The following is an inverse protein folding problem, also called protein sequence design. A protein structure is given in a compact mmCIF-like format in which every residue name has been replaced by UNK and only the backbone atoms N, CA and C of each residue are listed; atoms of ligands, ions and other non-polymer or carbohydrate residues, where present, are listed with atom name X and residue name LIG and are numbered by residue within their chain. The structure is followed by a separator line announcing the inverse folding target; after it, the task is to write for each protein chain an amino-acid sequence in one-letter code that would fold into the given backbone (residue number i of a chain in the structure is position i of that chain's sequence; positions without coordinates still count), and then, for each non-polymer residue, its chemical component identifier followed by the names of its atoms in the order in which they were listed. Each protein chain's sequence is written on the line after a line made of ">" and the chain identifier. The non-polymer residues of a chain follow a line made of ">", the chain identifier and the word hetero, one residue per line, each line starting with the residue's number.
data_IF_009693907999
#
_entry.id   IF_009693907999
#
_cell.length_a   1.000
_cell.length_b   1.000
_cell.length_c   1.000
_cell.angle_alpha   90.00
_cell.angle_beta   90.00
_cell.angle_gamma   90.00
#
_symmetry.space_group_name_H-M   'P 1'
#
loop_
_entity.id
_entity.type
_entity.pdbx_description
1 polymer ?
#
# COMPACT_ATOMS: atom_id res chain seq x y z
N UNK A 1 -10.38 0.24 3.38
CA UNK A 1 -10.87 1.31 2.43
C UNK A 1 -11.74 2.81 3.34
N UNK A 2 -10.84 3.76 3.27
CA UNK A 2 -11.66 4.60 3.86
C UNK A 2 -12.85 5.17 3.01
N UNK A 3 -13.76 6.12 3.82
CA UNK A 3 -15.10 6.68 3.37
C UNK A 3 -13.91 7.74 2.42
N UNK A 4 -14.85 7.54 1.06
CA UNK A 4 -14.52 9.10 -0.16
C UNK A 4 -15.48 10.22 0.69
N UNK A 5 -14.56 11.23 0.45
CA UNK A 5 -15.30 12.53 0.24
C UNK A 5 -15.76 12.64 -1.06
N UNK A 6 -16.87 12.08 -1.35
CA UNK A 6 -17.02 12.56 -2.92
C UNK A 6 -17.37 13.89 -3.05
N UNK A 7 -17.09 14.17 -4.60
CA UNK A 7 -17.24 15.16 -5.28
C UNK A 7 -15.61 15.27 -6.10
N UNK A 8 -16.14 16.44 -7.34
CA UNK A 8 -15.20 16.60 -8.14
C UNK A 8 -14.53 18.06 -7.61
N UNK A 9 -12.79 17.33 -7.40
CA UNK A 9 -11.98 18.61 -7.40
C UNK A 9 -11.43 19.09 -8.44
N UNK A 10 -11.04 20.30 -8.28
CA UNK A 10 -10.28 21.07 -9.27
C UNK A 10 -9.23 21.03 -8.86
N UNK A 11 -8.76 21.45 -7.17
CA UNK A 11 -7.39 20.86 -6.91
C UNK A 11 -7.17 19.82 -7.08
N UNK A 12 -5.19 20.00 -7.04
CA UNK A 12 -4.03 18.75 -7.33
C UNK A 12 -4.48 17.79 -5.84
N UNK A 13 -4.33 16.35 -6.54
CA UNK A 13 -4.87 15.40 -4.90
C UNK A 13 -3.25 14.44 -5.40
N UNK A 14 -2.88 14.27 -4.14
CA UNK A 14 -1.57 13.39 -4.34
C UNK A 14 -2.15 12.40 -3.37
N UNK A 15 -1.33 11.18 -4.16
CA UNK A 15 -1.29 9.65 -4.20
C UNK A 15 -0.05 9.33 -3.75
N UNK A 16 -0.56 8.53 -2.37
CA UNK A 16 0.85 8.24 -1.58
C UNK A 16 0.38 6.48 -1.79
N UNK A 17 1.47 5.43 -1.57
CA UNK A 17 1.43 4.38 -2.08
C UNK A 17 1.99 3.57 -1.32
N UNK A 18 1.74 2.41 -0.81
CA UNK A 18 2.66 1.30 -0.05
C UNK A 18 3.19 0.23 -0.54
N UNK A 19 4.74 0.70 -0.60
CA UNK A 19 5.36 -0.22 -1.65
C UNK A 19 5.31 -1.31 -0.84
N UNK A 20 4.69 -2.58 -1.99
CA UNK A 20 4.14 -4.15 -1.96
C UNK A 20 3.50 -4.00 0.08
N UNK A 21 2.55 -3.12 0.07
CA UNK A 21 1.75 -3.56 1.33
C UNK A 21 1.69 -4.94 2.30
N UNK A 22 0.97 -5.75 1.60
CA UNK A 22 0.77 -7.02 2.08
C UNK A 22 2.24 -7.77 2.56
N UNK A 23 3.15 -8.48 1.74
CA UNK A 23 4.19 -8.58 1.16
C UNK A 23 4.94 -8.25 2.48
N UNK A 24 5.10 -6.40 2.80
CA UNK A 24 5.66 -5.62 3.64
C UNK A 24 5.60 -6.21 5.42
N UNK A 25 4.23 -6.11 5.32
CA UNK A 25 3.76 -6.11 6.80
C UNK A 25 3.98 -7.35 7.28
N UNK A 26 3.80 -8.54 6.57
CA UNK A 26 4.31 -10.42 7.10
C UNK A 26 5.63 -10.07 7.41
N UNK A 27 6.59 -9.17 6.58
CA UNK A 27 8.08 -9.35 6.97
C UNK A 27 8.24 -8.23 8.12
N UNK A 28 7.94 -6.84 8.45
CA UNK A 28 7.92 -6.55 9.11
C UNK A 28 7.49 -6.82 11.01
N UNK A 29 6.38 -7.54 10.77
CA UNK A 29 5.62 -7.75 11.69
C UNK A 29 5.94 -9.93 12.12
N UNK A 30 6.90 -10.44 11.12
CA UNK A 30 7.49 -11.42 11.56
C UNK A 30 6.02 -12.26 10.91
N UNK A 31 4.75 -12.34 10.09
CA UNK A 31 3.74 -13.34 10.07
C UNK A 31 4.23 -14.21 10.05
N UNK A 32 3.83 -15.29 10.20
CA UNK A 32 4.16 -16.62 9.43
C UNK A 32 3.37 -18.09 10.55
N UNK A 33 3.49 -19.07 9.49
CA UNK A 33 2.58 -20.47 10.36
C UNK A 33 3.51 -20.42 11.33
N UNK A 34 5.01 -20.91 11.18
CA UNK A 34 5.93 -21.06 12.35
C UNK A 34 5.97 -20.11 13.45
N UNK A 35 5.06 -18.85 13.62
CA UNK A 35 5.81 -18.00 14.62
C UNK A 35 4.57 -17.64 14.85
N UNK A 36 2.96 -18.32 14.82
CA UNK A 36 1.68 -18.18 15.33
C UNK A 36 1.95 -18.92 16.66
N UNK A 37 1.66 -17.78 17.38
CA UNK A 37 1.27 -18.96 18.94
C UNK A 37 0.12 -19.15 19.38
N UNK A 38 -0.19 -20.70 19.37
CA UNK A 38 -1.35 -21.44 19.39
C UNK A 38 -2.21 -21.46 20.96
N UNK A 39 -1.15 -21.50 21.93
CA UNK A 39 -1.10 -21.53 23.28
C UNK A 39 0.06 -20.22 23.76
N UNK A 40 -0.69 -19.86 24.78
CA UNK A 40 -0.18 -18.72 25.38
C UNK A 40 1.25 -19.65 26.71
N UNK A 41 0.94 -20.48 26.88
CA UNK A 41 1.59 -21.51 27.62
C UNK A 41 3.19 -21.86 26.72
N UNK A 42 2.97 -21.81 25.40
CA UNK A 42 4.02 -21.81 24.40
C UNK A 42 5.33 -20.47 24.44
N UNK A 43 4.22 -19.16 25.11
CA UNK A 43 5.82 -18.64 25.47
C UNK A 43 5.48 -17.58 26.48
N UNK A 44 5.26 -18.14 27.48
CA UNK A 44 5.03 -18.50 29.15
C UNK A 44 6.79 -17.60 29.73
N UNK A 45 7.89 -18.23 29.20
CA UNK A 45 8.88 -17.72 29.00
C UNK A 45 9.64 -16.92 28.83
N UNK A 46 8.39 -16.09 27.53
CA UNK A 46 9.16 -15.15 26.69
C UNK A 46 8.74 -13.67 27.10
N UNK A 47 9.55 -12.81 27.27
CA UNK A 47 9.49 -11.13 27.39
C UNK A 47 8.04 -10.85 26.45
N UNK A 48 7.23 -9.87 27.47
CA UNK A 48 5.81 -9.32 26.67
C UNK A 48 6.85 -8.69 24.95
N UNK A 49 7.68 -8.10 25.35
CA UNK A 49 8.05 -7.52 24.16
C UNK A 49 8.54 -8.58 23.01
N UNK A 50 8.81 -9.63 23.07
CA UNK A 50 9.28 -10.35 22.05
C UNK A 50 8.11 -11.08 21.37
N UNK A 51 6.75 -10.63 21.48
CA UNK A 51 5.65 -11.19 20.60
C UNK A 51 4.50 -9.76 20.33
N UNK A 52 4.16 -10.17 19.37
CA UNK A 52 3.24 -9.04 18.52
C UNK A 52 2.32 -9.62 18.89
N UNK A 53 1.28 -8.35 19.25
CA UNK A 53 -0.56 -8.72 19.47
C UNK A 53 -0.95 -8.15 18.50
N UNK A 54 -1.88 -8.62 17.58
CA UNK A 54 -2.85 -7.87 16.78
C UNK A 54 -3.81 -7.34 17.64
N UNK A 55 -4.41 -6.06 17.28
CA UNK A 55 -5.15 -5.21 17.74
C UNK A 55 -6.20 -5.45 17.30
N UNK A 56 -7.22 -5.39 18.28
CA UNK A 56 -8.67 -5.68 18.71
C UNK A 56 -8.90 -7.28 18.52
N UNK A 57 -7.92 -8.57 18.29
CA UNK A 57 -7.25 -10.02 17.98
C UNK A 57 -7.09 -10.60 19.13
N UNK A 58 -7.44 -12.02 19.06
CA UNK A 58 -6.79 -12.98 20.41
C UNK A 58 -5.93 -13.73 19.47
N UNK A 59 -5.15 -12.84 18.67
CA UNK A 59 -4.05 -13.27 17.91
C UNK A 59 -2.29 -12.95 18.12
N UNK A 60 -1.57 -13.77 18.07
CA UNK A 60 0.04 -13.54 18.85
C UNK A 60 0.64 -14.06 17.78
N UNK A 61 1.94 -13.56 17.51
CA UNK A 61 3.21 -13.79 16.94
C UNK A 61 4.46 -13.69 17.57
N UNK A 62 5.18 -14.52 17.52
CA UNK A 62 6.83 -14.21 17.92
C UNK A 62 7.58 -13.65 16.83
N UNK A 63 8.48 -12.64 17.36
CA UNK A 63 9.30 -11.41 16.87
C UNK A 63 10.18 -12.28 15.96
N UNK A 64 10.99 -11.67 15.41
CA UNK A 64 12.07 -12.32 14.57
C UNK A 64 13.14 -12.72 15.31
N UNK A 65 13.28 -12.03 16.29
CA UNK A 65 14.82 -11.87 17.29
C UNK A 65 14.16 -13.45 18.31
N UNK A 66 13.43 -13.79 18.38
CA UNK A 66 13.36 -15.10 18.72
C UNK A 66 13.13 -16.08 17.44
N UNK A 67 12.43 -16.00 16.70
CA UNK A 67 12.15 -17.22 15.80
C UNK A 67 11.82 -16.41 14.09
N UNK A 68 12.63 -16.50 13.15
CA UNK A 68 12.66 -15.92 11.91
C UNK A 68 11.46 -16.67 11.54
N UNK A 69 10.75 -16.18 10.60
CA UNK A 69 9.49 -17.37 10.25
C UNK A 69 9.59 -17.32 8.41
N UNK A 70 9.09 -18.44 8.19
CA UNK A 70 9.34 -18.63 6.55
C UNK A 70 8.81 -18.13 5.65
N UNK A 71 7.40 -17.90 5.40
CA UNK A 71 7.10 -16.50 5.29
C UNK A 71 8.01 -15.33 4.63
N UNK A 72 7.86 -14.86 5.87
CA UNK A 72 8.97 -13.69 5.30
C UNK A 72 10.32 -13.81 4.58
N UNK A 73 11.11 -14.99 5.33
CA UNK A 73 12.40 -15.32 4.11
C UNK A 73 11.59 -15.67 2.79
N UNK A 74 10.44 -16.13 2.30
CA UNK A 74 10.12 -16.49 1.01
C UNK A 74 10.08 -15.12 0.12
N UNK A 75 9.20 -14.10 1.23
CA UNK A 75 8.74 -12.34 0.76
C UNK A 75 10.08 -11.81 0.29
N UNK A 76 10.61 -12.19 1.09
CA UNK A 76 12.49 -11.17 0.56
C UNK A 76 12.90 -12.01 -0.26
N UNK A 77 12.86 -13.03 -0.46
CA UNK A 77 13.41 -13.34 -2.09
C UNK A 77 12.84 -12.94 -3.25
N UNK A 78 11.36 -12.76 -3.13
CA UNK A 78 10.54 -12.46 -4.05
C UNK A 78 10.86 -10.87 -4.07
N UNK A 79 10.78 -9.97 -3.12
CA UNK A 79 10.91 -8.76 -3.37
C UNK A 79 12.29 -8.36 -3.77
N UNK A 80 13.54 -8.83 -3.67
CA UNK A 80 14.83 -8.99 -4.07
C UNK A 80 14.52 -9.25 -5.23
N UNK A 81 14.04 -10.41 -6.11
CA UNK A 81 14.35 -10.91 -7.56
C UNK A 81 13.47 -9.65 -8.22
N UNK A 82 12.20 -9.45 -7.87
CA UNK A 82 11.72 -8.48 -8.45
C UNK A 82 12.01 -6.89 -8.49
N UNK A 83 13.08 -6.60 -7.52
CA UNK A 83 13.89 -5.21 -7.52
C UNK A 83 15.09 -5.63 -8.91
N UNK A 84 15.57 -6.35 -8.72
CA UNK A 84 16.65 -6.96 -9.71
C UNK A 84 16.11 -6.96 -11.40
N UNK A 85 15.04 -7.51 -11.12
CA UNK A 85 13.86 -7.32 -12.26
C UNK A 85 13.58 -5.74 -13.10
N UNK A 86 13.28 -5.39 -11.74
CA UNK A 86 13.36 -3.14 -12.19
C UNK A 86 14.17 -2.93 -12.49
N UNK A 87 15.69 -3.08 -11.73
CA UNK A 87 16.69 -2.52 -12.56
C UNK A 87 17.30 -2.66 -13.91
N UNK A 88 16.91 -3.95 -14.20
CA UNK A 88 17.20 -4.08 -15.32
C UNK A 88 15.96 -3.76 -16.85
N UNK A 89 14.97 -3.86 -16.44
CA UNK A 89 14.16 -2.78 -17.22
C UNK A 89 14.34 -1.39 -17.27
N UNK A 90 14.68 -1.22 -16.22
CA UNK A 90 15.78 0.69 -16.48
C UNK A 90 16.55 0.89 -17.04
N UNK A 91 17.69 0.07 -17.24
CA UNK A 91 18.41 -0.21 -18.18
C UNK A 91 18.58 -0.57 -19.16
N UNK A 92 17.01 -1.20 -19.97
CA UNK A 92 16.66 -1.69 -21.03
C UNK A 92 16.13 -0.08 -22.18
N UNK A 93 16.58 -0.32 -22.99
CA UNK A 93 16.25 0.42 -23.86
C UNK A 93 15.29 0.03 -25.37
N UNK A 94 15.66 -1.18 -25.69
CA UNK A 94 14.42 -2.24 -26.73
C UNK A 94 13.69 -2.18 -25.95
N UNK A 95 11.96 -1.65 -26.30
CA UNK A 95 10.99 -1.94 -26.22
C UNK A 95 10.18 -3.12 -26.03
N UNK A 96 10.50 -4.09 -26.72
CA UNK A 96 10.16 -5.71 -26.71
C UNK A 96 11.08 -6.00 -25.14
N UNK A 97 11.83 -6.26 -25.54
CA UNK A 97 12.68 -6.66 -24.05
C UNK A 97 12.39 -5.91 -22.89
N UNK A 98 12.26 -4.61 -22.95
CA UNK A 98 11.39 -3.79 -22.02
C UNK A 98 9.94 -3.85 -21.53
N UNK A 99 9.13 -4.29 -22.64
CA UNK A 99 7.64 -4.86 -22.04
C UNK A 99 7.89 -6.43 -21.43
N UNK A 100 8.92 -7.00 -21.97
CA UNK A 100 8.97 -8.52 -21.35
C UNK A 100 9.67 -8.70 -20.04
N UNK A 101 10.48 -7.72 -19.49
CA UNK A 101 11.02 -7.40 -18.52
C UNK A 101 9.93 -6.52 -17.27
N UNK A 102 8.80 -5.98 -18.11
CA UNK A 102 7.76 -5.62 -16.98
C UNK A 102 6.90 -6.89 -17.26
N UNK A 103 6.80 -7.53 -17.86
CA UNK A 103 5.97 -9.07 -17.72
C UNK A 103 6.78 -9.93 -16.95
N UNK A 104 7.57 -9.68 -16.72
CA UNK A 104 8.48 -10.67 -15.40
C UNK A 104 8.23 -10.04 -13.83
N UNK A 105 8.73 -8.58 -14.05
CA UNK A 105 8.13 -8.37 -12.79
C UNK A 105 7.26 -7.84 -12.16
N UNK A 106 6.08 -7.82 -12.71
CA UNK A 106 4.48 -8.06 -12.75
C UNK A 106 4.24 -10.05 -11.87
N UNK A 107 4.89 -10.74 -12.86
CA UNK A 107 4.72 -11.95 -12.60
C UNK A 107 5.42 -12.30 -10.65
N UNK A 108 6.41 -11.58 -10.65
CA UNK A 108 6.86 -11.48 -9.33
C UNK A 108 6.20 -10.92 -8.18
N UNK A 109 5.61 -9.65 -8.41
CA UNK A 109 4.37 -8.88 -7.64
C UNK A 109 3.33 -9.86 -7.43
N UNK A 110 2.82 -10.44 -8.56
CA UNK A 110 1.37 -11.72 -8.24
C UNK A 110 1.89 -12.61 -7.18
N UNK A 111 3.19 -13.56 -7.26
CA UNK A 111 3.87 -14.27 -6.47
C UNK A 111 3.66 -13.43 -5.04
N UNK A 112 4.28 -12.86 -4.96
CA UNK A 112 4.54 -12.32 -3.86
C UNK A 112 2.99 -11.73 -3.12
N UNK A 113 2.13 -11.33 -3.40
CA UNK A 113 0.91 -11.24 -3.35
C UNK A 113 -0.04 -12.38 -3.44
N UNK A 114 0.36 -13.58 -3.86
CA UNK A 114 -0.24 -14.74 -3.78
C UNK A 114 0.10 -15.69 -2.18
N UNK A 115 1.41 -15.50 -1.48
CA UNK A 115 1.71 -15.88 -0.62
C UNK A 115 0.67 -15.43 0.27
N UNK A 116 0.54 -13.94 0.44
CA UNK A 116 -0.64 -13.75 1.45
C UNK A 116 -2.02 -14.69 0.93
N UNK A 117 -2.72 -14.45 -0.15
CA UNK A 117 -3.52 -15.07 -0.80
C UNK A 117 -3.64 -16.71 -0.09
N UNK A 118 -2.71 -17.09 -0.44
CA UNK A 118 -2.32 -18.75 -0.12
C UNK A 118 -2.71 -18.66 1.42
N UNK A 119 -2.41 -18.00 2.11
CA UNK A 119 -2.89 -18.10 4.05
C UNK A 119 -4.38 -18.41 3.95
N UNK A 120 -4.99 -17.86 3.29
CA UNK A 120 -6.31 -16.91 3.22
C UNK A 120 -7.19 -17.85 2.56
N UNK A 121 -7.00 -18.84 1.61
CA UNK A 121 -7.58 -19.69 0.49
C UNK A 121 -8.32 -20.96 1.44
N UNK A 122 -9.39 -20.27 2.35
CA UNK A 122 -10.30 -22.12 2.97
C UNK A 122 -10.56 -22.84 2.31
N UNK A 123 -11.11 -22.45 0.79
CA UNK A 123 -11.90 -23.31 -0.38
C UNK A 123 -10.92 -23.72 -0.91
N UNK A 124 -10.34 -25.22 -0.73
CA UNK A 124 -9.24 -25.67 -1.74
C UNK A 124 -7.95 -25.44 -1.54
N UNK A 125 -7.54 -24.71 -0.33
CA UNK A 125 -6.40 -24.76 -0.41
C UNK A 125 -5.79 -25.66 0.57
N UNK A 126 -4.05 -25.83 0.26
CA UNK A 126 -3.66 -27.54 1.29
C UNK A 126 -2.96 -26.72 2.41
N UNK A 127 -3.02 -25.39 2.80
CA UNK A 127 -2.85 -25.21 4.06
C UNK A 127 -3.03 -23.84 4.44
N UNK A 128 -4.41 -23.31 4.62
CA UNK A 128 -5.26 -22.51 5.35
C UNK A 128 -4.78 -22.03 6.53
N UNK A 129 -4.31 -20.04 7.07
CA UNK A 129 -4.09 -20.33 8.13
C UNK A 129 -4.82 -18.74 8.56
N UNK A 130 -6.14 -18.28 8.53
CA UNK A 130 -6.81 -17.04 8.12
C UNK A 130 -6.71 -16.22 9.44
N UNK A 131 -5.75 -16.30 10.86
CA UNK A 131 -5.26 -15.82 11.83
C UNK A 131 -3.97 -15.04 10.88
N UNK A 132 -3.01 -15.31 10.03
CA UNK A 132 -2.26 -14.82 9.24
C UNK A 132 -3.41 -13.87 8.53
N UNK A 133 -4.25 -13.98 7.53
CA UNK A 133 -4.70 -13.10 6.62
C UNK A 133 -5.31 -12.25 7.04
N UNK A 134 -6.33 -12.45 8.37
CA UNK A 134 -6.85 -11.38 9.27
C UNK A 134 -5.49 -10.76 9.66
N UNK A 135 -4.78 -10.83 10.36
CA UNK A 135 -3.48 -10.18 10.63
C UNK A 135 -3.07 -9.20 9.97
N UNK A 136 -2.69 -9.28 8.65
CA UNK A 136 -2.39 -8.67 7.50
C UNK A 136 -3.66 -7.54 7.09
N UNK A 137 -4.67 -7.59 7.31
CA UNK A 137 -5.60 -7.22 7.05
C UNK A 137 -5.95 -6.32 7.65
N UNK A 138 -5.65 -6.36 8.77
CA UNK A 138 -5.83 -5.55 10.49
C UNK A 138 -4.89 -4.37 10.66
N UNK A 139 -3.25 -5.01 10.31
CA UNK A 139 -2.73 -3.99 10.49
C UNK A 139 -2.87 -3.17 9.08
N UNK A 140 -2.78 -3.82 7.71
CA UNK A 140 -3.20 -2.65 6.90
C UNK A 140 -4.42 -1.48 7.08
N UNK A 141 -5.26 -1.90 7.40
CA UNK A 141 -6.48 -0.89 7.85
C UNK A 141 -5.88 0.45 8.86
N UNK A 142 -5.52 -0.39 10.19
CA UNK A 142 -4.80 0.15 10.64
C UNK A 142 -3.54 1.45 10.51
N UNK A 143 -3.23 0.86 9.26
CA UNK A 143 -1.71 1.76 8.86
C UNK A 143 -2.51 2.67 7.90
N UNK A 144 -3.68 2.51 7.46
CA UNK A 144 -4.03 3.61 6.15
C UNK A 144 -4.67 4.44 7.38
N UNK A 145 -5.31 4.13 8.45
CA UNK A 145 -5.74 5.23 9.33
C UNK A 145 -4.78 6.12 10.20
N UNK A 146 -3.55 5.26 10.40
CA UNK A 146 -2.26 5.87 10.96
C UNK A 146 -2.12 7.49 10.29
N UNK A 147 -1.56 6.67 9.05
CA UNK A 147 -1.41 7.76 7.68
C UNK A 147 -1.57 8.93 7.69
N UNK A 148 -3.44 8.75 7.41
CA UNK A 148 -4.51 9.83 7.44
C UNK A 148 -4.22 10.91 8.76
N UNK A 149 -4.41 10.21 9.84
CA UNK A 149 -3.77 10.95 11.25
C UNK A 149 -2.57 11.67 10.87
N UNK A 150 -1.74 10.82 10.28
CA UNK A 150 -0.19 11.58 10.21
C UNK A 150 -0.46 12.75 9.23
N UNK A 151 -0.49 12.43 8.19
CA UNK A 151 -1.15 13.34 7.50
C UNK A 151 -1.71 14.90 7.97
N UNK A 152 -2.90 14.61 8.58
CA UNK A 152 -4.03 15.55 9.04
C UNK A 152 -3.20 16.26 9.57
N UNK A 153 -3.06 16.26 10.86
CA UNK A 153 -2.37 16.15 12.22
C UNK A 153 -0.66 17.58 11.70
N UNK A 154 -0.09 16.64 11.29
CA UNK A 154 1.23 17.36 10.85
C UNK A 154 1.32 18.34 9.43
N UNK A 155 0.40 18.12 8.19
CA UNK A 155 0.08 19.38 7.42
C UNK A 155 -1.27 20.67 7.76
N UNK A 156 -0.80 21.13 8.58
CA UNK A 156 -1.66 22.37 9.22
C UNK A 156 -1.48 23.59 9.40
N UNK A 157 -2.23 24.29 9.17
CA UNK A 157 -1.47 25.93 9.51
C UNK A 157 -1.13 26.53 10.33
N UNK A 158 -1.43 25.68 11.80
CA UNK A 158 -0.76 25.63 13.04
C UNK A 158 0.87 25.52 13.24
N UNK A 159 0.93 24.69 12.15
CA UNK A 159 2.32 24.26 11.98
C UNK A 159 2.87 25.00 10.62
N UNK A 160 2.51 26.00 10.01
CA UNK A 160 2.78 26.86 9.34
C UNK A 160 3.02 26.64 7.77
N UNK A 161 2.23 25.63 7.41
CA UNK A 161 1.31 25.38 6.01
C UNK A 161 0.18 26.00 5.72
N UNK A 162 0.02 26.24 4.02
CA UNK A 162 -1.13 27.26 3.64
C UNK A 162 -2.25 27.13 4.14
N UNK A 163 -2.26 25.73 3.96
CA UNK A 163 -3.54 25.20 4.23
C UNK A 163 -3.60 23.70 5.12
N UNK A 164 -4.67 23.52 5.37
CA UNK A 164 -4.74 22.48 6.27
C UNK A 164 -4.75 21.29 5.03
N UNK A 165 -4.00 19.88 5.31
CA UNK A 165 -4.20 18.67 4.73
C UNK A 165 -6.01 18.19 4.92
N UNK A 166 -6.36 17.05 3.88
CA UNK A 166 -7.20 16.33 4.14
C UNK A 166 -6.72 15.23 3.58
N UNK A 167 -7.02 13.86 4.13
CA UNK A 167 -6.97 12.80 3.18
C UNK A 167 -8.36 12.73 2.45
N UNK A 168 -9.00 12.74 1.23
CA UNK A 168 -10.35 12.61 0.59
C UNK A 168 -10.52 11.63 0.64
N UNK A 169 -9.66 10.26 0.46
CA UNK A 169 -9.88 8.73 0.16
C UNK A 169 -8.78 7.59 0.43
N UNK A 170 -8.77 6.56 0.71
CA UNK A 170 -7.77 5.74 0.70
C UNK A 170 -8.53 4.47 0.51
N UNK A 171 -7.06 3.16 -0.47
CA UNK A 171 -7.58 2.43 -1.08
C UNK A 171 -7.21 1.34 -0.81
N UNK A 172 -6.65 0.64 -0.25
CA UNK A 172 -6.25 -0.44 0.42
C UNK A 172 -4.78 -0.52 0.68
N UNK A 173 -3.85 -0.08 -0.36
CA UNK A 173 -2.95 0.48 0.12
C UNK A 173 -2.33 1.74 -0.32
N UNK A 174 -3.29 2.78 -0.58
CA UNK A 174 -2.97 4.28 -0.99
C UNK A 174 -3.56 4.89 0.10
N UNK A 175 -3.62 6.28 0.03
CA UNK A 175 -3.79 7.22 0.61
C UNK A 175 -3.97 8.87 -0.91
N UNK A 176 -4.97 9.47 -0.56
CA UNK A 176 -5.26 10.79 -1.72
C UNK A 176 -5.29 12.14 -0.52
N UNK A 177 -4.56 12.67 -0.78
CA UNK A 177 -4.63 13.74 -0.36
C UNK A 177 -4.39 15.18 -0.98
N UNK A 178 -5.18 15.83 -0.02
CA UNK A 178 -5.59 17.17 -0.99
C UNK A 178 -5.25 18.18 -0.25
N UNK A 179 -3.64 18.84 -0.10
CA UNK A 179 -2.33 19.58 0.06
C UNK A 179 -3.24 21.19 0.01
N UNK A 180 -4.56 21.35 -0.49
CA UNK A 180 -4.42 22.70 -0.85
C UNK A 180 -3.90 23.95 -1.69
N UNK A 181 -2.94 23.44 -2.01
CA UNK A 181 -2.38 24.10 -3.03
C UNK A 181 -3.22 23.79 -4.64
N UNK A 182 -3.25 25.07 -5.41
CA UNK A 182 -3.60 24.74 -6.90
C UNK A 182 -2.39 24.49 -7.82
N UNK A 183 -1.30 24.54 -7.50
CA UNK A 183 -0.12 24.03 -7.95
C UNK A 183 0.30 22.44 -7.96
N UNK A 184 0.40 21.75 -9.45
CA UNK A 184 0.76 20.60 -9.35
C UNK A 184 2.19 20.16 -8.94
N UNK A 185 3.07 21.33 -9.29
CA UNK A 185 4.84 20.90 -8.43
C UNK A 185 4.76 21.15 -6.98
N UNK A 186 3.81 21.74 -6.54
CA UNK A 186 3.91 21.90 -5.06
C UNK A 186 3.52 20.86 -4.01
N UNK A 187 2.42 20.26 -4.88
CA UNK A 187 1.49 18.99 -4.52
C UNK A 187 2.70 18.29 -4.70
N UNK A 188 3.14 17.86 -5.43
CA UNK A 188 4.18 16.96 -5.99
C UNK A 188 5.22 16.75 -5.18
N UNK A 189 5.89 17.90 -4.19
CA UNK A 189 6.79 18.17 -3.67
C UNK A 189 6.35 17.68 -2.26
N UNK A 190 5.16 18.32 -1.80
CA UNK A 190 4.61 17.99 -0.58
C UNK A 190 4.29 16.23 -0.41
N UNK A 191 3.91 15.87 -1.57
CA UNK A 191 3.39 14.30 -1.54
C UNK A 191 5.08 13.34 -1.36
N UNK A 192 6.01 13.88 -1.86
CA UNK A 192 7.26 13.75 -1.52
C UNK A 192 7.47 13.59 -0.61
N UNK A 193 7.57 14.82 0.18
CA UNK A 193 7.97 15.06 1.51
C UNK A 193 7.03 14.16 2.42
N UNK A 194 6.05 13.95 2.11
CA UNK A 194 4.58 13.71 3.44
C UNK A 194 4.70 11.84 2.90
N UNK A 195 5.31 11.25 2.22
CA UNK A 195 5.74 9.59 1.65
C UNK A 195 7.04 9.50 2.37
N UNK A 196 8.05 9.99 2.51
CA UNK A 196 9.13 9.85 3.21
C UNK A 196 9.25 9.91 4.68
N UNK A 197 8.82 11.15 5.15
CA UNK A 197 8.30 11.50 6.69
C UNK A 197 7.21 10.63 7.44
N UNK A 198 6.45 10.23 6.40
CA UNK A 198 5.05 9.30 7.22
C UNK A 198 5.77 7.58 7.11
N UNK A 199 6.79 7.49 6.20
CA UNK A 199 7.83 5.85 6.31
C UNK A 199 8.29 5.85 7.29
N UNK A 200 8.73 6.89 8.03
CA UNK A 200 9.66 6.67 9.38
C UNK A 200 9.05 6.26 10.80
N UNK A 201 7.23 6.40 10.44
CA UNK A 201 6.09 6.11 11.96
C UNK A 201 6.16 4.77 11.56
N UNK A 202 6.68 3.80 10.35
CA UNK A 202 6.39 2.62 10.25
C UNK A 202 7.59 1.82 10.20
N UNK A 203 7.24 0.22 10.84
CA UNK A 203 8.25 -0.65 11.14
C UNK A 203 9.12 -0.94 9.68
N UNK A 204 10.53 -1.01 9.59
CA UNK A 204 10.85 -1.43 8.10
C UNK A 204 11.02 -3.32 7.99
N UNK A 205 10.37 -3.29 6.67
CA UNK A 205 10.60 -2.83 5.39
C UNK A 205 9.58 -2.07 4.82
N UNK A 206 8.36 -1.83 5.97
CA UNK A 206 7.24 -0.96 5.00
C UNK A 206 7.44 0.38 4.81
N UNK A 207 7.22 1.35 3.78
CA UNK A 207 7.57 2.42 3.23
C UNK A 207 6.07 2.68 2.55
N UNK A 208 6.37 3.69 2.39
CA UNK A 208 4.84 4.81 1.51
C UNK A 208 5.91 5.50 0.37
N UNK A 209 5.57 5.38 -0.86
CA UNK A 209 5.96 6.28 -1.98
C UNK A 209 4.90 7.18 -2.30
N UNK A 210 5.66 8.69 -2.88
CA UNK A 210 4.86 9.22 -3.54
C UNK A 210 4.54 8.32 -4.86
N UNK A 211 3.14 8.69 -5.44
CA UNK A 211 2.85 7.63 -6.79
C UNK A 211 2.90 8.77 -8.26
N UNK A 212 1.88 9.95 -7.85
CA UNK A 212 1.09 10.48 -9.15
C UNK A 212 0.18 11.67 -8.34
N UNK A 213 -0.04 12.66 -9.04
CA UNK A 213 -0.79 13.91 -8.66
C UNK A 213 -2.19 13.52 -9.54
N UNK A 214 -3.59 13.98 -9.14
CA UNK A 214 -4.85 13.85 -9.61
C UNK A 214 -4.95 15.44 -10.43
N UNK A 215 -5.37 16.10 -11.01
CA UNK A 215 -5.69 17.30 -11.17
C UNK A 215 -6.91 17.67 -12.82
N UNK A 216 -8.24 18.13 -12.98
CA UNK A 216 -8.32 17.70 -12.00
C UNK A 216 -8.87 16.32 -11.43
N UNK A 217 -9.79 15.85 -10.00
CA UNK A 217 -9.95 14.71 -9.62
C UNK A 217 -11.70 15.00 -9.40
N UNK A 218 -12.24 13.46 -9.79
CA UNK A 218 -13.66 13.05 -9.94
C UNK A 218 -13.52 12.09 -8.88
N UNK A 219 -14.22 11.55 -7.65
CA UNK A 219 -14.23 10.79 -6.57
C UNK A 219 -15.81 10.51 -6.84
N UNK A 220 -16.42 9.77 -7.28
CA UNK A 220 -17.94 9.10 -7.12
C UNK A 220 -18.38 8.24 -5.87
N UNK A 221 -17.23 7.29 -5.80
CA UNK A 221 -17.43 6.05 -4.35
C UNK A 221 -16.15 5.21 -4.34
N UNK A 222 -16.14 4.57 -3.49
CA UNK A 222 -15.25 3.25 -3.54
C UNK A 222 -14.98 2.25 -4.68
N UNK A 223 -13.75 2.94 -4.78
CA UNK A 223 -13.06 1.89 -6.24
C UNK A 223 -13.85 2.37 -7.29
N UNK A 224 -14.38 3.78 -7.53
CA UNK A 224 -14.90 4.39 -8.52
C UNK A 224 -14.16 5.67 -8.70
N UNK A 225 -13.69 6.11 -9.22
CA UNK A 225 -13.33 7.18 -9.39
C UNK A 225 -12.01 7.60 -10.93
N UNK A 226 -11.72 9.46 -11.47
CA UNK A 226 -11.43 9.06 -12.78
C UNK A 226 -10.63 10.64 -12.04
N UNK A 227 -9.66 10.61 -13.06
CA UNK A 227 -8.72 12.62 -12.65
C UNK A 227 -7.81 11.52 -14.47
N UNK A 228 -6.89 13.00 -14.45
CA UNK A 228 -5.97 13.29 -15.11
C UNK A 228 -4.70 12.83 -14.11
N UNK A 229 -4.27 12.13 -14.94
CA UNK A 229 -2.72 11.34 -14.20
C UNK A 229 -1.25 12.20 -14.38
N UNK A 230 -0.75 13.41 -13.50
CA UNK A 230 0.49 13.70 -13.29
C UNK A 230 1.41 12.86 -12.88
N UNK A 231 2.72 12.45 -13.08
CA UNK A 231 4.15 12.37 -12.79
C UNK A 231 5.07 12.98 -13.25
N UNK A 232 5.02 13.60 -14.10
CA UNK A 232 5.91 15.74 -13.81
C UNK A 232 4.68 16.31 -13.89
N UNK A 233 5.40 17.57 -13.69
CA UNK A 233 4.59 18.60 -13.17
C UNK A 233 3.75 19.50 -14.60
N UNK A 234 4.49 19.53 -15.64
CA UNK A 234 3.92 20.09 -16.61
C UNK A 234 2.91 19.57 -17.87
N UNK A 235 2.82 18.38 -17.75
CA UNK A 235 1.58 17.61 -18.69
C UNK A 235 1.17 16.21 -18.03
N UNK A 236 -0.29 16.00 -18.43
CA UNK A 236 -0.80 15.08 -17.89
C UNK A 236 -0.42 13.91 -18.94
N UNK A 237 -0.13 12.49 -17.92
CA UNK A 237 0.34 11.41 -18.98
C UNK A 237 -1.07 10.41 -19.47
N UNK A 238 -2.43 10.93 -18.93
CA UNK A 238 -3.16 10.52 -19.45
C UNK A 238 -4.15 10.26 -18.33
N UNK A 239 -5.80 10.34 -19.11
CA UNK A 239 -6.84 10.12 -18.16
C UNK A 239 -6.76 8.68 -17.18
N UNK A 240 -7.07 8.99 -16.03
CA UNK A 240 -6.61 7.14 -15.53
C UNK A 240 -8.26 7.05 -15.03
N UNK A 241 -9.17 5.70 -15.19
CA UNK A 241 -10.31 5.04 -14.86
C UNK A 241 -10.59 4.40 -13.93
N UNK A 242 -11.07 4.39 -12.56
CA UNK A 242 -10.72 2.99 -12.05
C UNK A 242 -12.31 2.89 -11.54
N UNK A 243 -12.49 1.45 -12.04
CA UNK A 243 -14.03 1.27 -11.60
C UNK A 243 -15.38 2.13 -11.94
N UNK A 244 -15.38 2.80 -13.00
CA UNK A 244 -16.29 3.09 -13.75
C UNK A 244 -16.47 2.29 -15.57
N UNK A 245 -17.78 2.96 -15.73
CA UNK A 245 -18.10 2.32 -16.81
C UNK A 245 -17.35 1.94 -17.89
N UNK A 246 -16.44 3.09 -17.85
CA UNK A 246 -15.88 2.59 -19.62
C UNK A 246 -14.20 2.09 -19.32
N UNK A 247 -14.16 1.45 -18.30
CA UNK A 247 -12.98 0.30 -18.28
C UNK A 247 -13.67 -1.07 -17.72
N UNK A 248 -14.97 -1.11 -17.48
CA UNK A 248 -15.78 -2.30 -17.33
C UNK A 248 -15.93 -3.28 -18.90
N UNK A 249 -16.01 -4.27 -18.86
CA UNK A 249 -16.01 -5.29 -19.81
C UNK A 249 -17.29 -5.72 -20.26
N UNK A 250 -17.99 -5.55 -19.62
CA UNK A 250 -19.45 -6.27 -19.15
C UNK A 250 -20.24 -5.28 -19.74
N UNK A 251 -20.02 -3.89 -20.35
CA UNK A 251 -20.97 -2.88 -21.28
C UNK A 251 -20.40 -2.92 -22.31
N UNK A 252 -21.33 -2.75 -23.45
CA UNK A 252 -20.98 -2.47 -24.85
C UNK A 252 -20.18 -1.20 -25.19
N UNK A 253 -19.37 -1.18 -26.46
CA UNK A 253 -18.57 0.04 -26.65
C UNK A 253 -19.23 1.08 -26.87
N UNK A 254 -20.53 1.00 -26.84
CA UNK A 254 -21.34 2.93 -26.77
C UNK A 254 -21.32 3.50 -25.76
N UNK A 255 -21.32 2.99 -24.12
CA UNK A 255 -20.91 3.35 -23.35
C UNK A 255 -19.66 3.59 -23.05
#
# INVERSE_FOLDING_TARGET
>A
VLDPIKGYYLEPISTLDFASLYPSIMIAHNLCYSTLVRDDDDISELDKDSVTNIMGKNIKFVKNTVKRGILPMILEELIQARKKAKELMAKEENKITKMVLNGRQLALKISANSVYGYTGASAGGQLPCLEIAVSVTTLGRSMIEKTKECVEKYYTTSNGFKHNAIVVYGDTDSVMVKFGTDNIEEAMQLGKEAAKRISNEFLKPIKLEFEKVYCPYLLLNKKRYAGLLYTNPIKHDKMDCKGIETVRRDFCILI
#
